data_IF_260911615753
#
_entry.id   IF_260911615753
#
_cell.length_a   1.000
_cell.length_b   1.000
_cell.length_c   1.000
_cell.angle_alpha   90.00
_cell.angle_beta   90.00
_cell.angle_gamma   90.00
#
_symmetry.space_group_name_H-M   'P 1'
#
loop_
_entity.id
_entity.type
_entity.pdbx_description
1 polymer ?
#
# COMPACT_ATOMS: atom_id res chain seq x y z
N UNK A 1 0.36 9.56 -9.33
CA UNK A 1 1.49 10.13 -8.57
C UNK A 1 0.96 9.65 -7.25
N UNK A 2 0.21 9.26 -6.44
CA UNK A 2 -0.09 9.05 -4.81
C UNK A 2 0.39 6.57 -5.10
N UNK A 3 -0.57 7.02 -6.36
CA UNK A 3 -0.27 5.10 -6.43
C UNK A 3 1.20 4.95 -7.08
N UNK A 4 2.03 5.81 -7.57
CA UNK A 4 3.06 5.65 -7.78
C UNK A 4 4.24 5.49 -6.92
N UNK A 5 3.89 6.45 -5.78
CA UNK A 5 4.75 6.87 -4.51
C UNK A 5 4.32 5.72 -3.56
N UNK A 6 2.84 5.10 -3.35
CA UNK A 6 2.76 3.81 -3.11
C UNK A 6 3.63 2.61 -3.24
N UNK A 7 3.94 2.64 -4.83
CA UNK A 7 4.63 1.44 -5.33
C UNK A 7 5.91 1.48 -4.77
N UNK A 8 6.73 3.18 -5.27
CA UNK A 8 8.01 3.05 -4.92
C UNK A 8 8.22 3.12 -3.38
N UNK A 9 7.65 3.29 -2.61
CA UNK A 9 7.74 2.90 -0.57
C UNK A 9 7.47 1.38 -0.76
N UNK A 10 6.70 0.83 -1.31
CA UNK A 10 6.83 -0.67 -1.56
C UNK A 10 8.20 -1.52 -2.13
N UNK A 11 8.33 -0.93 -3.01
CA UNK A 11 9.81 -1.95 -3.51
C UNK A 11 10.94 -1.28 -2.75
N UNK A 12 10.73 -0.03 -1.71
CA UNK A 12 11.96 0.34 -0.64
C UNK A 12 11.91 -0.38 0.36
N UNK A 13 10.83 -1.26 0.73
CA UNK A 13 10.42 -2.01 1.69
C UNK A 13 10.93 -3.46 1.50
N UNK A 14 10.86 -3.82 0.09
CA UNK A 14 11.20 -4.95 -0.64
C UNK A 14 12.80 -5.05 -0.27
N UNK A 15 13.45 -3.96 -1.19
CA UNK A 15 14.95 -3.92 -0.69
C UNK A 15 15.40 -4.12 0.66
N UNK A 16 14.90 -3.45 1.33
CA UNK A 16 15.27 -3.72 3.34
C UNK A 16 14.94 -5.43 3.38
N UNK A 17 14.24 -6.11 3.01
CA UNK A 17 13.93 -7.61 3.33
C UNK A 17 14.87 -7.91 2.50
N UNK A 18 15.42 -7.71 1.62
CA UNK A 18 16.11 -8.79 1.06
C UNK A 18 17.28 -8.75 1.04
N UNK A 19 18.02 -7.48 1.12
CA UNK A 19 19.33 -6.99 1.56
C UNK A 19 19.65 -7.19 3.26
N UNK A 20 18.57 -6.56 4.18
CA UNK A 20 19.32 -6.57 5.54
C UNK A 20 18.32 -7.85 6.48
N UNK A 21 16.95 -8.32 5.73
CA UNK A 21 16.12 -9.28 7.31
C UNK A 21 15.96 -10.38 5.62
N UNK A 22 16.75 -10.94 4.88
CA UNK A 22 16.28 -12.19 4.17
C UNK A 22 16.41 -13.76 5.03
N UNK A 23 17.27 -13.41 5.97
CA UNK A 23 17.32 -14.64 6.80
C UNK A 23 16.41 -14.48 8.02
N UNK A 24 15.87 -13.39 8.50
CA UNK A 24 14.91 -13.48 9.28
C UNK A 24 13.33 -13.38 8.52
N UNK A 25 13.15 -13.49 7.59
CA UNK A 25 11.86 -14.18 6.95
C UNK A 25 11.80 -15.37 6.60
N UNK A 26 10.60 -15.94 7.36
CA UNK A 26 10.80 -17.68 6.55
C UNK A 26 10.16 -17.81 5.13
N UNK A 27 10.98 -18.19 4.09
CA UNK A 27 10.40 -18.69 2.67
C UNK A 27 10.77 -17.33 1.78
N UNK A 28 11.71 -16.35 2.40
CA UNK A 28 12.54 -15.43 1.24
C UNK A 28 14.14 -15.67 0.94
N UNK A 29 13.36 -15.92 -0.01
CA UNK A 29 14.83 -16.76 -1.00
C UNK A 29 15.64 -16.24 -2.21
N UNK A 30 14.32 -15.38 -2.62
CA UNK A 30 14.89 -14.83 -3.91
C UNK A 30 14.47 -13.15 -3.82
N UNK A 31 14.87 -12.10 -4.80
CA UNK A 31 14.21 -10.78 -4.73
C UNK A 31 12.89 -10.79 -5.23
N UNK A 32 12.22 -11.24 -5.91
CA UNK A 32 10.84 -11.79 -6.44
C UNK A 32 10.01 -12.15 -4.64
N UNK A 33 10.37 -13.18 -4.22
CA UNK A 33 9.82 -13.10 -2.45
C UNK A 33 9.98 -12.07 -2.20
N UNK A 34 10.50 -11.58 -2.14
CA UNK A 34 10.94 -9.78 -1.25
C UNK A 34 9.85 -8.67 -1.82
N UNK A 35 9.83 -8.89 -3.05
CA UNK A 35 8.97 -7.86 -3.65
C UNK A 35 7.52 -8.70 -3.48
N UNK A 36 7.01 -9.80 -3.68
CA UNK A 36 5.76 -10.36 -3.27
C UNK A 36 5.38 -9.69 -1.98
N UNK A 37 6.37 -10.44 -0.61
CA UNK A 37 5.91 -10.61 1.19
C UNK A 37 5.86 -8.82 1.27
N UNK A 38 6.60 -8.10 0.73
CA UNK A 38 6.45 -6.37 0.69
C UNK A 38 5.12 -5.78 -0.03
N UNK A 39 4.86 -6.28 -1.19
CA UNK A 39 3.41 -6.17 -1.60
C UNK A 39 2.11 -6.66 -0.96
N UNK A 40 2.22 -7.78 -0.26
CA UNK A 40 1.24 -8.36 0.58
C UNK A 40 0.95 -8.15 1.87
N UNK A 41 2.22 -7.48 2.48
CA UNK A 41 2.21 -6.64 3.54
C UNK A 41 1.44 -5.15 3.45
N UNK A 42 2.17 -4.35 2.14
CA UNK A 42 1.35 -3.71 1.94
C UNK A 42 0.06 -3.24 1.74
N UNK A 43 -0.55 -4.34 1.05
CA UNK A 43 -1.90 -4.48 0.96
C UNK A 43 -2.76 -5.21 1.50
N UNK A 44 -2.22 -5.10 2.98
CA UNK A 44 -2.88 -6.32 3.67
C UNK A 44 -3.69 -7.53 3.47
N UNK A 45 -3.46 -7.91 2.07
CA UNK A 45 -3.60 -9.39 2.21
C UNK A 45 -2.98 -10.83 3.37
N UNK A 46 -1.75 -10.74 3.62
CA UNK A 46 -1.33 -11.21 4.33
C UNK A 46 -1.62 -12.78 4.16
N UNK A 47 -1.01 -13.08 2.84
CA UNK A 47 -1.29 -14.41 2.85
C UNK A 47 -0.86 -15.36 4.01
N UNK A 48 0.31 -15.52 5.06
CA UNK A 48 0.68 -16.04 6.14
C UNK A 48 1.61 -17.30 4.95
N UNK A 49 2.01 -17.18 3.85
CA UNK A 49 3.02 -17.95 3.47
C UNK A 49 4.54 -17.58 3.85
N UNK A 50 4.75 -16.66 3.94
CA UNK A 50 5.67 -15.82 4.63
C UNK A 50 5.97 -15.28 5.89
N UNK A 51 6.28 -15.42 6.85
CA UNK A 51 6.75 -14.75 8.05
C UNK A 51 7.57 -14.21 8.20
N UNK A 52 8.04 -13.00 9.61
CA UNK A 52 9.14 -12.31 10.26
C UNK A 52 8.92 -13.06 11.63
N UNK A 53 10.53 -13.39 11.45
CA UNK A 53 10.81 -14.65 12.83
C UNK A 53 10.97 -13.55 13.68
N UNK A 54 12.38 -12.63 13.39
CA UNK A 54 13.21 -11.74 14.17
C UNK A 54 12.24 -10.52 14.51
N UNK A 55 12.78 -9.86 15.98
CA UNK A 55 11.66 -8.95 15.90
C UNK A 55 12.11 -7.62 15.55
N UNK A 56 13.44 -7.38 14.58
CA UNK A 56 13.42 -6.44 14.27
C UNK A 56 12.90 -6.30 12.73
N UNK A 57 12.62 -7.94 12.60
CA UNK A 57 11.52 -8.00 10.72
C UNK A 57 10.11 -7.76 11.40
N UNK A 58 10.11 -7.84 12.56
CA UNK A 58 8.51 -7.64 13.32
C UNK A 58 7.93 -6.18 13.10
N UNK A 59 9.09 -5.37 13.79
CA UNK A 59 8.84 -3.99 13.71
C UNK A 59 9.09 -3.35 12.44
N UNK A 60 10.23 -4.12 11.39
CA UNK A 60 9.72 -3.55 10.20
C UNK A 60 8.66 -3.56 9.51
N UNK A 61 7.74 -4.49 9.57
CA UNK A 61 6.76 -4.83 9.02
C UNK A 61 5.34 -4.33 9.93
N UNK A 62 5.65 -3.86 11.06
CA UNK A 62 4.85 -2.94 11.88
C UNK A 62 4.78 -1.57 11.00
N UNK A 63 5.98 -1.11 10.85
CA UNK A 63 6.65 0.01 10.16
C UNK A 63 6.01 0.16 9.16
N UNK A 64 5.75 -0.64 7.58
CA UNK A 64 5.83 -0.89 6.60
C UNK A 64 3.85 -0.63 6.39
N UNK A 65 3.44 -1.74 7.85
CA UNK A 65 1.97 -1.71 7.30
C UNK A 65 1.33 -0.57 8.23
N UNK A 66 1.82 0.23 8.78
CA UNK A 66 1.48 1.77 9.67
C UNK A 66 1.39 2.80 8.52
N UNK A 67 2.35 3.25 7.60
CA UNK A 67 3.01 3.69 6.22
C UNK A 67 1.56 3.35 5.38
N UNK A 68 1.83 1.92 5.01
CA UNK A 68 0.73 1.68 3.39
C UNK A 68 -0.70 1.99 4.34
N UNK A 69 -1.22 2.13 5.68
CA UNK A 69 -2.45 2.18 5.80
C UNK A 69 -2.63 3.35 5.66
N UNK A 70 -1.62 4.44 6.62
CA UNK A 70 -2.05 6.13 5.98
C UNK A 70 -2.09 6.76 4.34
N UNK A 71 -1.27 5.97 3.75
CA UNK A 71 -1.16 5.99 1.91
C UNK A 71 -2.65 5.52 1.72
N UNK A 72 -2.95 4.58 1.73
CA UNK A 72 -4.45 4.05 1.62
C UNK A 72 -5.51 4.58 1.98
N UNK A 73 -6.00 5.18 3.32
CA UNK A 73 -6.52 6.11 3.72
C UNK A 73 -6.54 7.15 2.80
N UNK A 74 -5.55 8.20 2.41
CA UNK A 74 -5.38 9.23 1.60
C UNK A 74 -5.67 8.97 0.12
N UNK A 75 -5.05 7.93 0.01
CA UNK A 75 -5.82 7.48 -2.02
C UNK A 75 -7.24 7.39 -1.68
N UNK A 76 -8.00 6.82 -0.86
CA UNK A 76 -9.43 6.88 -0.48
C UNK A 76 -9.89 8.06 -0.34
N UNK A 77 -9.37 8.63 0.10
CA UNK A 77 -10.16 10.37 0.58
C UNK A 77 -9.71 11.06 -0.63
N UNK A 78 -8.80 10.59 -1.49
CA UNK A 78 -9.02 12.11 -2.72
C UNK A 78 -9.79 11.18 -3.93
N UNK A 79 -9.77 10.14 -3.75
CA UNK A 79 -11.04 9.48 -4.42
C UNK A 79 -12.82 9.61 -4.28
N UNK A 80 -12.62 9.78 -2.78
CA UNK A 80 -14.19 10.14 -2.38
C UNK A 80 -14.02 11.74 -2.59
N UNK A 81 -13.30 12.77 -2.63
CA UNK A 81 -13.09 13.91 -2.88
C UNK A 81 -13.67 14.14 -4.31
N UNK A 82 -13.03 13.43 -5.56
CA UNK A 82 -13.09 13.39 -6.59
C UNK A 82 -14.62 13.51 -6.86
N UNK A 83 -15.12 12.45 -6.72
CA UNK A 83 -16.36 11.92 -6.63
C UNK A 83 -17.59 12.70 -6.38
N UNK A 84 -17.54 13.64 -5.27
CA UNK A 84 -18.11 14.48 -4.55
C UNK A 84 -18.07 15.74 -6.07
N UNK A 85 -16.75 16.01 -6.71
CA UNK A 85 -17.09 16.64 -7.53
C UNK A 85 -17.52 16.31 -8.57
N UNK A 86 -17.61 15.50 -9.04
CA UNK A 86 -18.46 14.90 -10.31
C UNK A 86 -19.91 15.16 -10.05
N UNK A 87 -20.14 14.46 -8.61
CA UNK A 87 -21.91 14.68 -8.42
C UNK A 87 -21.92 15.94 -8.18
N UNK A 88 -21.26 17.39 -7.93
CA UNK A 88 -21.73 18.29 -8.16
C UNK A 88 -21.70 19.26 -9.29
N UNK A 89 -21.03 18.55 -10.14
CA UNK A 89 -20.83 19.29 -11.51
C UNK A 89 -22.51 18.53 -12.24
N UNK A 90 -22.71 17.15 -12.25
CA UNK A 90 -23.89 16.67 -12.47
C UNK A 90 -25.23 17.44 -12.26
N UNK A 91 -25.15 17.82 -10.73
CA UNK A 91 -26.17 18.37 -10.57
C UNK A 91 -26.32 20.26 -10.82
N UNK A 92 -25.02 20.85 -11.51
CA UNK A 92 -25.19 21.91 -11.84
C UNK A 92 -25.52 21.78 -13.44
N UNK A 93 -25.31 20.73 -14.55
CA UNK A 93 -25.94 20.25 -15.59
C UNK A 93 -27.15 20.08 -15.57
N UNK A 94 -27.85 19.50 -14.81
CA UNK A 94 -29.04 19.03 -14.43
C UNK A 94 -30.31 20.70 -13.98
N UNK A 95 -29.38 21.20 -13.09
CA UNK A 95 -30.13 22.51 -12.90
C UNK A 95 -29.75 23.77 -14.08
N UNK A 96 -29.33 23.68 -15.34
CA UNK A 96 -29.06 24.61 -16.21
C UNK A 96 -30.10 23.96 -17.36
N UNK A 97 -30.53 22.73 -17.50
CA UNK A 97 -31.44 22.20 -18.63
C UNK A 97 -32.59 22.18 -18.56
N UNK A 98 -32.98 22.30 -16.68
CA UNK A 98 -34.46 22.27 -16.26
C UNK A 98 -34.78 23.99 -16.06
N UNK A 99 -35.64 24.62 -16.63
CA UNK A 99 -35.50 26.29 -16.68
C UNK A 99 -36.57 26.47 -15.23
#
# INVERSE_FOLDING_TARGET
MVIINYIEISLGFATIYYSALKDAICGLNSSIDAIYFSFISATTIGYGDMQPITNLAKLTCVAQSFISFLFTVFIIGIFLSNFDKLGYINNNNKKSINP
#
